data_IF_380241696105
#
_entry.id   IF_380241696105
#
_cell.length_a   1.000
_cell.length_b   1.000
_cell.length_c   1.000
_cell.angle_alpha   90.00
_cell.angle_beta   90.00
_cell.angle_gamma   90.00
#
_symmetry.space_group_name_H-M   'P 1'
#
loop_
_entity.id
_entity.type
_entity.pdbx_description
1 polymer ?
#
# COMPACT_ATOMS: atom_id res chain seq x y z
N UNK A 1 66.33 12.47 20.70
CA UNK A 1 65.21 13.20 19.23
C UNK A 1 64.14 13.00 19.59
N UNK A 2 63.30 13.59 19.86
CA UNK A 2 61.91 13.25 21.19
C UNK A 2 60.97 14.22 20.15
N UNK A 3 60.06 13.52 18.98
CA UNK A 3 58.58 14.70 18.25
C UNK A 3 57.81 14.37 18.97
N UNK A 4 57.26 15.31 19.47
CA UNK A 4 55.87 15.92 19.96
C UNK A 4 55.28 15.74 19.35
N UNK A 5 54.07 15.11 19.17
CA UNK A 5 52.48 15.11 17.79
C UNK A 5 51.62 16.21 18.89
N UNK A 6 51.87 17.16 18.11
CA UNK A 6 50.77 18.35 18.43
C UNK A 6 49.36 17.62 18.36
N UNK A 7 48.07 17.69 18.91
CA UNK A 7 46.76 17.26 18.54
C UNK A 7 45.91 18.44 18.20
N UNK A 8 45.75 18.59 16.76
CA UNK A 8 44.88 19.82 16.53
C UNK A 8 43.13 19.80 16.81
N UNK A 9 42.55 20.76 17.50
CA UNK A 9 40.94 20.43 17.84
C UNK A 9 40.36 20.18 16.99
N UNK A 10 39.37 19.38 17.21
CA UNK A 10 38.16 18.91 16.57
C UNK A 10 37.01 20.19 15.97
N UNK A 11 36.59 20.59 14.96
CA UNK A 11 35.49 21.88 14.72
C UNK A 11 34.43 21.06 16.06
N UNK A 12 33.50 22.00 16.34
CA UNK A 12 32.29 21.65 16.68
C UNK A 12 31.69 21.23 15.88
N UNK A 13 30.73 20.41 16.24
CA UNK A 13 29.58 19.11 15.51
C UNK A 13 28.15 20.81 15.96
N UNK A 14 28.04 21.48 14.87
CA UNK A 14 26.74 22.30 14.17
C UNK A 14 26.00 21.33 14.54
N UNK A 15 24.75 20.90 15.71
CA UNK A 15 23.54 20.77 15.84
C UNK A 15 22.39 21.25 14.47
N UNK A 16 22.19 21.14 13.48
CA UNK A 16 21.24 21.41 12.52
C UNK A 16 19.88 20.86 13.17
N UNK A 17 19.59 21.62 13.98
CA UNK A 17 18.40 21.89 14.61
C UNK A 17 16.89 21.80 13.22
N UNK A 18 16.83 21.08 12.43
CA UNK A 18 15.67 20.98 11.27
C UNK A 18 14.68 20.92 12.14
N UNK A 19 13.93 22.51 12.16
CA UNK A 19 12.54 22.77 12.57
C UNK A 19 11.67 22.38 11.42
N UNK A 20 10.92 20.89 11.30
CA UNK A 20 10.09 20.34 10.94
C UNK A 20 8.83 20.88 11.80
N UNK A 21 8.54 21.77 11.50
CA UNK A 21 7.19 22.39 11.86
C UNK A 21 6.12 21.14 10.64
N UNK A 22 5.23 20.98 11.64
CA UNK A 22 4.34 19.86 11.22
C UNK A 22 3.25 19.76 10.20
N UNK A 23 3.63 19.00 9.18
CA UNK A 23 2.58 19.28 8.43
C UNK A 23 1.62 17.52 8.90
N UNK A 24 1.12 17.23 9.70
CA UNK A 24 0.72 16.32 9.96
C UNK A 24 -0.56 15.53 8.58
N UNK A 25 -0.17 14.73 8.13
CA UNK A 25 -0.98 14.02 6.97
C UNK A 25 -2.00 13.20 7.70
N UNK A 26 -2.86 13.90 8.33
CA UNK A 26 -3.90 12.74 8.52
C UNK A 26 -4.61 12.29 7.13
N UNK A 27 -3.74 11.13 6.95
CA UNK A 27 -4.79 9.86 5.71
C UNK A 27 -4.81 9.18 6.68
N UNK A 28 -5.56 9.67 7.92
CA UNK A 28 -5.86 8.48 8.72
C UNK A 28 -7.12 7.71 8.26
N UNK A 29 -6.84 6.48 7.84
CA UNK A 29 -8.39 5.38 7.23
C UNK A 29 -8.92 5.31 9.13
N UNK A 30 -10.25 6.31 8.97
CA UNK A 30 -10.99 5.88 9.79
C UNK A 30 -12.13 4.85 9.68
N UNK A 31 -11.31 3.38 9.92
CA UNK A 31 -12.17 2.50 10.31
C UNK A 31 -13.24 2.40 11.85
N UNK A 32 -14.00 3.30 11.47
CA UNK A 32 -15.36 3.27 12.52
C UNK A 32 -15.36 2.04 12.71
N UNK A 33 -15.47 1.36 14.03
CA UNK A 33 -16.01 0.27 14.55
C UNK A 33 -17.12 0.57 14.86
N UNK A 34 -18.15 0.93 14.63
CA UNK A 34 -19.54 0.96 15.53
C UNK A 34 -20.57 0.28 15.62
N UNK A 35 -20.08 -0.29 16.65
CA UNK A 35 -20.64 -1.74 17.62
C UNK A 35 -22.70 -1.48 17.76
N UNK A 36 -23.25 -2.42 17.31
CA UNK A 36 -24.47 -2.38 17.38
C UNK A 36 -25.07 -3.91 17.76
N UNK A 37 -25.50 -3.59 19.04
CA UNK A 37 -25.92 -4.74 19.76
C UNK A 37 -27.59 -4.79 19.00
N UNK A 38 -28.02 -6.26 18.65
CA UNK A 38 -29.00 -7.57 18.64
C UNK A 38 -30.70 -6.26 18.23
N UNK A 39 -30.99 -6.69 17.58
CA UNK A 39 -32.25 -7.71 17.63
C UNK A 39 -32.66 -8.64 16.55
N UNK A 40 -33.27 -9.96 17.28
CA UNK A 40 -34.16 -11.10 16.84
C UNK A 40 -35.30 -10.65 16.28
N UNK A 41 -35.42 -11.04 15.24
CA UNK A 41 -36.91 -11.45 14.92
C UNK A 41 -36.79 -12.35 13.42
N UNK A 42 -37.44 -13.47 13.68
CA UNK A 42 -37.77 -13.70 12.18
C UNK A 42 -39.75 -13.37 12.07
N UNK A 43 -40.29 -13.36 11.06
CA UNK A 43 -41.10 -14.32 10.51
C UNK A 43 -40.64 -14.89 8.64
N UNK A 44 -40.69 -15.98 8.27
CA UNK A 44 -41.09 -16.73 7.10
C UNK A 44 -42.09 -16.03 5.98
N UNK A 45 -41.65 -15.67 4.93
CA UNK A 45 -42.93 -16.07 4.05
C UNK A 45 -42.38 -15.96 2.52
N UNK A 46 -42.65 -17.09 2.01
CA UNK A 46 -42.50 -18.07 0.18
C UNK A 46 -42.82 -16.68 -0.38
N UNK A 47 -41.94 -16.68 -1.40
CA UNK A 47 -42.42 -16.60 -2.70
C UNK A 47 -41.43 -16.82 -3.87
N UNK A 48 -41.66 -17.97 -4.62
CA UNK A 48 -41.33 -18.74 -5.54
C UNK A 48 -41.48 -17.45 -7.07
N UNK A 49 -40.08 -17.09 -7.44
CA UNK A 49 -40.39 -16.49 -8.94
C UNK A 49 -38.91 -16.97 -9.67
N UNK A 50 -38.75 -18.02 -10.47
CA UNK A 50 -38.70 -18.15 -11.82
C UNK A 50 -37.11 -17.39 -11.98
N UNK A 51 -35.87 -18.66 -11.78
CA UNK A 51 -34.97 -18.29 -12.21
C UNK A 51 -34.65 -18.76 -14.08
N UNK A 52 -34.87 -17.41 -14.47
CA UNK A 52 -34.39 -17.25 -16.37
C UNK A 52 -32.36 -17.63 -15.78
N UNK A 53 -32.40 -19.38 -16.35
CA UNK A 53 -30.96 -19.24 -16.44
C UNK A 53 -29.65 -18.80 -17.76
N UNK A 54 -29.53 -17.52 -17.39
CA UNK A 54 -28.82 -16.55 -18.69
C UNK A 54 -27.34 -17.80 -18.29
N UNK A 55 -26.81 -18.55 -19.80
CA UNK A 55 -25.48 -18.64 -19.56
C UNK A 55 -24.53 -17.82 -19.39
N UNK A 56 -23.51 -17.57 -18.04
CA UNK A 56 -22.99 -16.71 -17.91
C UNK A 56 -21.56 -17.68 -18.35
N UNK A 57 -21.66 -16.79 -19.71
CA UNK A 57 -20.05 -17.70 -20.22
C UNK A 57 -18.87 -17.02 -19.22
N UNK A 58 -18.27 -18.01 -18.91
CA UNK A 58 -17.69 -18.09 -17.71
C UNK A 58 -16.04 -17.84 -18.20
N UNK A 59 -15.55 -16.41 -18.57
CA UNK A 59 -14.53 -16.02 -18.52
C UNK A 59 -13.81 -17.15 -17.57
N UNK A 60 -12.84 -17.51 -18.63
CA UNK A 60 -11.87 -18.31 -17.72
C UNK A 60 -10.99 -17.58 -16.46
N UNK A 61 -10.94 -17.79 -15.12
CA UNK A 61 -10.05 -16.37 -14.52
C UNK A 61 -8.79 -16.63 -15.13
N UNK A 62 -7.47 -15.31 -14.98
CA UNK A 62 -6.57 -14.97 -16.06
C UNK A 62 -5.89 -16.14 -15.05
N UNK A 63 -5.38 -17.29 -15.31
CA UNK A 63 -4.22 -17.98 -14.49
C UNK A 63 -2.95 -17.16 -14.59
N UNK A 64 -2.67 -16.46 -13.42
CA UNK A 64 -1.18 -15.89 -13.28
C UNK A 64 -0.40 -16.96 -12.94
N UNK A 65 1.10 -16.61 -13.75
CA UNK A 65 1.90 -17.70 -13.60
C UNK A 65 2.25 -17.85 -12.09
N UNK A 66 2.58 -18.94 -11.80
CA UNK A 66 2.95 -19.62 -10.24
C UNK A 66 4.30 -18.38 -9.89
N UNK A 67 4.16 -18.00 -8.53
CA UNK A 67 5.55 -17.20 -8.13
C UNK A 67 6.17 -18.34 -7.23
N UNK A 68 7.50 -18.13 -7.29
CA UNK A 68 8.43 -18.97 -6.46
C UNK A 68 8.75 -18.26 -4.81
N UNK A 69 7.62 -19.31 -4.42
CA UNK A 69 7.69 -18.79 -2.86
C UNK A 69 8.31 -19.92 -2.17
N UNK A 70 9.32 -19.59 -1.21
CA UNK A 70 9.76 -20.50 -0.51
C UNK A 70 9.01 -20.47 0.78
N UNK A 71 8.93 -21.56 1.83
CA UNK A 71 8.51 -21.65 2.98
C UNK A 71 9.59 -21.50 3.64
N UNK A 72 8.81 -20.54 4.86
CA UNK A 72 9.76 -20.26 5.85
C UNK A 72 9.99 -20.91 6.54
N UNK A 73 10.82 -20.76 7.53
CA UNK A 73 11.86 -22.04 8.54
C UNK A 73 10.82 -21.49 9.97
N UNK A 74 10.10 -22.17 10.94
CA UNK A 74 9.74 -22.32 12.13
C UNK A 74 10.43 -21.00 13.13
N UNK A 75 11.67 -20.55 13.15
CA UNK A 75 12.40 -20.16 14.09
C UNK A 75 12.16 -17.91 13.08
N UNK A 76 12.17 -18.64 12.02
CA UNK A 76 11.69 -17.11 11.00
C UNK A 76 10.20 -16.95 10.97
N UNK A 77 9.92 -17.86 11.20
CA UNK A 77 8.23 -17.56 11.51
C UNK A 77 7.88 -17.19 12.82
N UNK A 78 8.48 -17.48 14.05
CA UNK A 78 8.36 -16.81 15.18
C UNK A 78 9.23 -15.60 15.63
N UNK A 79 10.21 -15.53 14.82
CA UNK A 79 10.98 -13.80 14.59
C UNK A 79 10.03 -12.79 13.94
N UNK A 80 9.97 -13.12 13.39
CA UNK A 80 8.84 -12.15 12.50
C UNK A 80 7.42 -11.95 13.09
N UNK A 81 6.99 -12.88 13.69
CA UNK A 81 5.56 -12.88 14.57
C UNK A 81 6.42 -11.93 15.78
N UNK A 82 7.37 -12.19 16.14
CA UNK A 82 7.87 -10.96 17.46
C UNK A 82 8.46 -9.61 17.01
N UNK A 83 8.06 -9.57 15.46
CA UNK A 83 8.34 -8.29 14.92
C UNK A 83 7.16 -7.57 14.93
N UNK A 84 6.10 -8.32 14.40
CA UNK A 84 4.88 -7.97 14.24
C UNK A 84 4.28 -7.50 15.87
N UNK A 85 4.46 -8.56 16.44
CA UNK A 85 4.10 -7.77 17.78
C UNK A 85 4.29 -6.77 18.59
N UNK A 86 6.02 -6.26 18.92
CA UNK A 86 6.36 -4.97 18.84
C UNK A 86 5.85 -3.64 18.08
N UNK A 87 5.67 -4.03 16.29
CA UNK A 87 4.89 -3.51 15.60
C UNK A 87 3.86 -2.52 16.41
N UNK A 88 2.60 -4.25 16.90
CA UNK A 88 1.58 -4.06 17.24
C UNK A 88 1.56 -2.87 18.60
N UNK A 89 2.58 -2.96 19.37
CA UNK A 89 2.78 -2.64 20.55
C UNK A 89 3.40 -0.96 20.57
N UNK A 90 3.95 -0.52 20.07
CA UNK A 90 4.80 0.82 19.19
C UNK A 90 5.74 0.96 19.24
N UNK A 91 6.28 -0.58 20.18
CA UNK A 91 7.94 -0.78 20.67
C UNK A 91 8.81 -1.17 19.33
N UNK A 92 8.71 0.21 18.71
CA UNK A 92 9.55 -0.20 17.12
C UNK A 92 11.06 -0.23 17.21
N UNK A 93 11.99 0.60 18.68
CA UNK A 93 13.29 0.03 18.55
C UNK A 93 13.92 -1.60 19.12
N UNK A 94 12.20 -2.09 19.54
CA UNK A 94 12.63 -3.71 19.85
C UNK A 94 12.18 -4.64 18.14
N UNK A 95 11.22 -3.66 17.56
CA UNK A 95 11.03 -4.55 16.23
C UNK A 95 11.78 -4.41 15.39
N UNK A 96 12.91 -3.13 15.17
CA UNK A 96 13.75 -2.54 14.37
C UNK A 96 15.19 -3.70 15.04
N UNK A 97 15.64 -3.64 16.58
CA UNK A 97 16.32 -4.38 17.00
C UNK A 97 16.03 -5.56 16.29
N UNK A 98 15.31 -6.35 16.65
CA UNK A 98 14.60 -7.83 15.85
C UNK A 98 15.11 -8.27 14.64
N UNK A 99 14.64 -7.40 14.00
CA UNK A 99 14.95 -7.66 12.48
C UNK A 99 16.56 -7.79 12.34
N UNK A 100 17.39 -6.65 12.98
CA UNK A 100 18.49 -6.39 12.47
C UNK A 100 19.24 -7.71 13.03
N UNK A 101 18.72 -8.15 14.04
CA UNK A 101 19.36 -9.58 14.27
C UNK A 101 19.33 -10.49 13.35
N UNK A 102 18.30 -10.97 12.76
CA UNK A 102 17.51 -11.64 11.22
C UNK A 102 18.16 -11.93 10.51
N UNK A 103 18.86 -10.04 10.29
CA UNK A 103 19.61 -10.01 9.40
C UNK A 103 21.35 -9.95 9.65
N UNK A 104 21.96 -10.82 10.59
CA UNK A 104 23.01 -11.32 11.26
C UNK A 104 23.87 -12.82 10.47
N UNK A 105 22.61 -13.38 10.12
CA UNK A 105 22.51 -14.66 9.28
C UNK A 105 22.53 -14.76 8.15
N UNK A 106 22.25 -13.00 7.63
CA UNK A 106 21.89 -12.96 6.33
C UNK A 106 21.86 -14.12 5.48
N UNK A 107 22.93 -14.90 5.28
CA UNK A 107 23.80 -15.87 4.20
C UNK A 107 22.66 -17.03 4.13
N UNK A 108 21.76 -17.32 5.57
CA UNK A 108 20.90 -18.46 5.28
C UNK A 108 19.70 -18.02 5.31
N UNK A 109 19.15 -16.70 5.09
CA UNK A 109 17.87 -16.15 4.81
C UNK A 109 17.27 -16.41 3.13
N UNK A 110 16.33 -17.46 2.79
CA UNK A 110 16.17 -17.46 1.72
C UNK A 110 15.32 -15.97 0.77
N UNK A 111 14.89 -15.78 -0.37
CA UNK A 111 14.86 -14.38 -1.03
C UNK A 111 13.03 -14.13 -0.65
N UNK A 112 12.23 -14.91 -0.03
CA UNK A 112 11.11 -14.58 0.55
C UNK A 112 11.17 -13.98 2.10
N UNK A 113 12.16 -15.06 2.50
CA UNK A 113 12.31 -13.78 3.62
C UNK A 113 13.14 -12.78 3.98
N UNK A 114 13.98 -12.56 3.15
CA UNK A 114 14.65 -10.83 2.90
C UNK A 114 13.80 -9.97 2.39
N UNK A 115 12.32 -10.33 1.92
CA UNK A 115 11.20 -9.49 1.26
C UNK A 115 11.16 -9.12 2.35
N UNK A 116 10.04 -10.31 3.22
CA UNK A 116 9.05 -9.75 4.35
C UNK A 116 9.52 -9.33 5.33
N UNK A 117 11.17 -9.55 5.63
CA UNK A 117 12.41 -8.72 6.94
C UNK A 117 12.64 -7.09 5.83
N UNK A 118 12.77 -7.02 5.11
CA UNK A 118 12.55 -5.61 4.28
C UNK A 118 10.95 -4.79 4.23
N UNK A 119 10.11 -5.49 3.94
CA UNK A 119 8.42 -5.24 3.85
C UNK A 119 8.32 -4.92 5.50
N UNK A 120 8.46 -5.83 6.49
CA UNK A 120 8.22 -4.91 7.84
C UNK A 120 9.26 -3.95 8.36
N UNK A 121 10.44 -3.69 7.53
CA UNK A 121 11.40 -1.96 7.79
C UNK A 121 10.45 -1.19 7.20
N UNK A 122 10.00 -1.38 5.73
CA UNK A 122 9.02 -0.17 5.64
C UNK A 122 7.82 -0.13 6.92
N UNK A 123 7.40 -0.73 7.23
CA UNK A 123 6.52 -0.42 8.13
C UNK A 123 6.65 -0.04 9.17
N UNK A 124 7.70 -0.03 9.46
CA UNK A 124 8.65 0.51 11.14
C UNK A 124 9.18 2.49 10.21
N UNK A 125 9.76 2.11 9.14
CA UNK A 125 9.58 3.79 8.73
C UNK A 125 8.18 4.64 8.54
N UNK A 126 7.22 3.67 8.12
CA UNK A 126 6.08 4.89 7.71
C UNK A 126 5.78 4.96 9.44
N UNK A 127 5.65 4.15 10.05
CA UNK A 127 5.11 4.68 11.74
C UNK A 127 5.46 5.71 11.70
N UNK A 128 7.54 5.69 11.65
CA UNK A 128 8.09 6.47 12.14
C UNK A 128 8.24 8.05 11.47
N UNK A 129 7.20 8.34 10.67
CA UNK A 129 6.47 9.16 9.29
C UNK A 129 8.67 9.30 8.81
N UNK A 130 9.10 8.13 8.40
CA UNK A 130 10.33 8.50 7.65
C UNK A 130 9.82 7.97 6.34
N UNK A 131 9.42 9.05 5.60
CA UNK A 131 8.84 8.76 3.80
C UNK A 131 9.22 8.34 3.17
N UNK A 132 11.22 8.60 3.05
CA UNK A 132 12.29 8.14 2.39
C UNK A 132 12.60 6.73 2.67
N UNK A 133 12.75 6.49 3.77
CA UNK A 133 13.24 5.24 4.02
C UNK A 133 12.20 4.20 3.64
N UNK A 134 10.91 4.65 3.91
CA UNK A 134 9.57 3.83 3.47
C UNK A 134 9.75 3.32 2.27
N UNK A 135 9.92 3.99 1.13
CA UNK A 135 10.00 4.43 -0.22
C UNK A 135 11.15 2.99 -0.41
N UNK A 136 12.40 3.85 -0.07
CA UNK A 136 13.36 2.90 -0.08
C UNK A 136 13.36 1.47 0.01
N UNK A 137 12.76 0.86 1.49
CA UNK A 137 12.76 -0.39 1.92
C UNK A 137 11.39 -0.98 1.09
N UNK A 138 10.10 -0.14 0.81
CA UNK A 138 9.07 -1.20 -0.42
C UNK A 138 9.89 -1.05 -1.96
N UNK A 139 10.77 -0.08 -2.68
CA UNK A 139 11.21 -0.57 -3.84
C UNK A 139 12.11 -1.71 -3.62
N UNK A 140 13.44 -1.95 -2.56
CA UNK A 140 13.95 -3.30 -2.60
C UNK A 140 13.08 -4.34 -2.08
N UNK A 141 11.80 -4.29 -1.24
CA UNK A 141 10.90 -5.50 -1.49
C UNK A 141 10.42 -5.99 -2.94
N UNK A 142 10.34 -4.84 -4.19
CA UNK A 142 10.50 -5.36 -4.98
C UNK A 142 11.29 -6.22 -5.96
N UNK A 143 12.79 -5.76 -5.37
CA UNK A 143 13.72 -6.51 -6.12
C UNK A 143 13.39 -8.36 -5.77
N UNK A 144 12.47 -8.70 -4.89
CA UNK A 144 12.24 -9.57 -4.62
C UNK A 144 11.32 -10.42 -4.97
N UNK A 145 10.11 -9.64 -5.89
CA UNK A 145 9.42 -9.86 -7.04
C UNK A 145 8.69 -11.12 -7.43
N UNK A 146 9.95 -11.71 -7.98
CA UNK A 146 9.53 -12.99 -8.30
C UNK A 146 9.07 -14.39 -6.75
N UNK A 147 9.51 -13.39 -5.65
CA UNK A 147 9.59 -14.61 -4.48
C UNK A 147 8.75 -14.00 -3.44
N UNK A 148 7.70 -12.99 -3.54
CA UNK A 148 6.59 -12.76 -2.94
C UNK A 148 5.14 -13.17 -3.30
N UNK A 149 4.22 -12.93 -2.57
CA UNK A 149 2.81 -13.56 -3.19
C UNK A 149 2.24 -12.70 -4.30
N UNK A 150 1.59 -12.70 -4.58
CA UNK A 150 1.00 -11.67 -5.51
C UNK A 150 0.34 -10.27 -5.17
N UNK A 151 -0.35 -10.93 -4.11
CA UNK A 151 -1.08 -10.10 -2.81
C UNK A 151 0.08 -8.85 -2.10
N UNK A 152 1.22 -9.54 -2.13
CA UNK A 152 2.59 -8.69 -1.50
C UNK A 152 2.53 -7.98 -2.28
N UNK A 153 3.01 -8.16 -3.34
CA UNK A 153 3.36 -7.29 -5.17
C UNK A 153 2.54 -6.51 -4.78
N UNK A 154 1.12 -6.19 -5.14
CA UNK A 154 -0.54 -5.49 -5.40
C UNK A 154 -0.33 -4.61 -4.48
N UNK A 155 -0.01 -4.60 -2.83
CA UNK A 155 0.23 -3.97 -1.80
C UNK A 155 1.05 -3.19 -1.99
N UNK A 156 2.53 -3.88 -2.36
CA UNK A 156 3.88 -2.79 -2.29
C UNK A 156 3.69 -1.71 -3.62
N UNK A 157 3.04 -2.39 -4.79
CA UNK A 157 3.09 -1.28 -5.62
C UNK A 157 2.16 -0.46 -5.43
N UNK A 158 0.65 -0.38 -5.41
CA UNK A 158 -0.40 0.23 -4.75
C UNK A 158 0.09 1.30 -3.91
N UNK A 159 1.31 0.80 -2.84
CA UNK A 159 1.41 1.80 -1.53
C UNK A 159 2.56 2.73 -2.47
N UNK A 160 3.31 2.29 -3.04
CA UNK A 160 4.73 3.14 -3.43
C UNK A 160 3.96 4.08 -4.51
N UNK A 161 2.91 3.46 -5.22
CA UNK A 161 1.95 4.64 -6.23
C UNK A 161 1.43 6.17 -5.11
N UNK A 162 0.83 5.53 -3.73
CA UNK A 162 0.58 6.65 -2.93
C UNK A 162 1.56 7.43 -3.05
N UNK A 163 2.48 6.73 -2.16
CA UNK A 163 3.66 7.70 -1.67
C UNK A 163 4.23 8.60 -2.81
N UNK A 164 4.23 7.70 -3.85
CA UNK A 164 5.35 8.71 -4.96
C UNK A 164 4.21 9.72 -5.08
N UNK A 165 2.99 10.05 -5.25
CA UNK A 165 2.04 10.98 -5.35
C UNK A 165 2.13 11.77 -3.92
N UNK A 166 1.99 11.46 -3.21
CA UNK A 166 2.13 12.25 -1.87
C UNK A 166 3.38 13.52 -2.03
N UNK A 167 4.50 12.55 -2.74
CA UNK A 167 6.05 13.51 -3.29
C UNK A 167 5.92 14.02 -4.19
N UNK A 168 4.60 13.90 -4.92
CA UNK A 168 4.42 14.43 -6.31
C UNK A 168 5.75 14.08 -6.98
N UNK A 169 6.00 12.73 -7.14
CA UNK A 169 6.65 12.19 -8.21
C UNK A 169 5.64 12.07 -9.39
N UNK A 170 5.06 12.44 -9.27
CA UNK A 170 3.63 11.84 -10.62
C UNK A 170 4.19 10.73 -11.42
N UNK A 171 5.54 11.10 -12.33
CA UNK A 171 5.65 9.88 -13.28
C UNK A 171 6.13 8.84 -12.06
N UNK A 172 7.04 8.72 -11.68
CA UNK A 172 6.78 7.09 -10.55
C UNK A 172 5.24 6.50 -10.28
N UNK A 173 4.54 7.50 -9.21
CA UNK A 173 3.47 6.79 -9.18
C UNK A 173 2.59 6.27 -10.27
N UNK A 174 2.31 7.14 -11.60
CA UNK A 174 1.95 6.53 -12.62
C UNK A 174 2.33 5.20 -12.77
N UNK A 175 3.93 4.94 -13.14
CA UNK A 175 4.43 3.41 -13.35
C UNK A 175 4.13 2.66 -12.38
N UNK A 176 4.32 2.56 -10.97
CA UNK A 176 4.11 1.71 -10.22
C UNK A 176 2.40 1.59 -10.12
N UNK A 177 1.45 2.28 -10.50
CA UNK A 177 0.05 2.26 -10.20
C UNK A 177 -0.34 1.36 -12.04
N UNK A 178 0.16 1.67 -12.92
CA UNK A 178 0.20 0.96 -13.87
C UNK A 178 0.66 -1.01 -14.18
N UNK A 179 1.74 -0.80 -12.89
CA UNK A 179 2.37 -2.17 -12.50
C UNK A 179 1.60 -2.72 -11.79
N UNK A 180 0.30 -2.63 -10.73
CA UNK A 180 -0.29 -2.50 -10.02
C UNK A 180 -1.64 -3.09 -10.66
N UNK A 181 -1.85 -2.06 -11.49
CA UNK A 181 -3.28 -2.67 -12.74
C UNK A 181 -3.12 -3.74 -13.86
N UNK A 182 -1.77 -4.41 -13.69
CA UNK A 182 -1.68 -5.18 -14.62
C UNK A 182 -1.71 -6.37 -13.98
N UNK A 183 -1.68 -6.86 -12.92
CA UNK A 183 -1.66 -7.53 -11.81
C UNK A 183 -2.99 -7.69 -11.02
N UNK A 184 -3.30 -6.72 -10.82
CA UNK A 184 -4.95 -6.88 -9.65
C UNK A 184 -5.90 -7.67 -10.41
N UNK A 185 -6.67 -8.75 -9.66
CA UNK A 185 -7.64 -8.93 -10.51
C UNK A 185 -9.09 -8.16 -10.39
N UNK A 186 -9.27 -7.95 -8.65
CA UNK A 186 -10.60 -7.56 -8.77
C UNK A 186 -9.97 -5.86 -8.09
N UNK A 187 -9.66 -4.74 -8.00
CA UNK A 187 -9.14 -3.59 -7.38
C UNK A 187 -10.91 -3.27 -6.86
N UNK A 188 -10.69 -2.77 -5.53
CA UNK A 188 -12.09 -1.64 -4.65
C UNK A 188 -12.40 -1.14 -5.34
N UNK A 189 -13.43 -0.71 -4.73
CA UNK A 189 -13.59 1.32 -5.38
C UNK A 189 -12.70 1.96 -4.68
N UNK A 190 -12.00 1.82 -3.52
CA UNK A 190 -11.40 2.68 -3.32
C UNK A 190 -10.22 3.18 -4.18
N UNK A 191 -8.98 2.00 -4.38
CA UNK A 191 -8.31 1.72 -5.30
C UNK A 191 -8.85 2.19 -6.11
N UNK A 192 -9.82 1.84 -7.46
CA UNK A 192 -10.11 2.59 -8.84
C UNK A 192 -10.32 4.12 -8.41
N UNK A 193 -10.67 4.51 -7.34
CA UNK A 193 -10.75 5.96 -7.28
C UNK A 193 -9.40 6.60 -6.89
N UNK A 194 -8.55 6.25 -6.17
CA UNK A 194 -7.10 6.26 -6.32
C UNK A 194 -6.69 6.52 -7.35
N UNK A 195 -6.66 5.20 -8.37
CA UNK A 195 -6.02 5.41 -9.86
C UNK A 195 -6.79 6.50 -10.49
N UNK A 196 -8.65 6.56 -10.91
CA UNK A 196 -9.27 7.60 -11.57
C UNK A 196 -8.29 9.21 -10.76
N UNK A 197 -7.89 9.29 -9.68
CA UNK A 197 -7.44 10.69 -8.98
C UNK A 197 -6.15 11.08 -9.50
N UNK A 198 -5.06 9.69 -9.79
CA UNK A 198 -3.75 9.85 -10.54
C UNK A 198 -3.49 10.22 -11.77
N UNK A 199 -4.41 9.55 -12.42
CA UNK A 199 -4.79 10.13 -13.82
C UNK A 199 -4.83 11.23 -13.80
N UNK A 200 -6.38 11.80 -12.95
CA UNK A 200 -6.30 13.33 -13.29
C UNK A 200 -4.92 13.94 -13.26
N UNK A 201 -4.30 13.67 -12.02
CA UNK A 201 -2.50 14.70 -11.95
C UNK A 201 -1.92 14.40 -13.12
N UNK A 202 -1.64 13.39 -13.97
CA UNK A 202 -1.64 13.48 -15.40
C UNK A 202 -2.23 13.75 -16.06
N UNK A 203 -3.13 14.41 -16.30
CA UNK A 203 -3.91 15.49 -17.44
C UNK A 203 -4.43 13.72 -17.78
N UNK A 204 -4.63 12.61 -17.97
CA UNK A 204 -5.15 11.46 -18.58
C UNK A 204 -7.07 11.41 -18.02
N UNK A 205 -7.54 12.77 -19.08
CA UNK A 205 -8.28 13.00 -18.33
C UNK A 205 -9.82 11.41 -18.81
N UNK A 206 -9.67 10.78 -20.31
CA UNK A 206 -10.09 10.04 -20.31
C UNK A 206 -9.98 8.44 -19.62
N UNK A 207 -9.31 8.46 -18.93
CA UNK A 207 -8.59 7.25 -18.44
C UNK A 207 -9.65 7.42 -16.72
N UNK A 208 -9.34 9.07 -16.34
CA UNK A 208 -9.26 9.20 -15.22
C UNK A 208 -10.91 8.71 -14.89
N UNK A 209 -11.72 9.30 -16.04
CA UNK A 209 -13.17 8.94 -16.12
C UNK A 209 -13.59 7.55 -16.00
N UNK A 210 -13.00 7.02 -16.86
CA UNK A 210 -12.87 5.16 -16.57
C UNK A 210 -13.28 4.49 -15.41
N UNK A 211 -11.56 5.25 -14.85
CA UNK A 211 -11.46 4.81 -13.23
C UNK A 211 -12.19 4.75 -12.37
N UNK A 212 -12.94 6.26 -12.24
CA UNK A 212 -14.09 6.80 -11.20
C UNK A 212 -15.11 6.87 -11.24
N UNK A 213 -15.54 6.65 -12.54
CA UNK A 213 -17.17 5.63 -13.41
C UNK A 213 -17.35 4.70 -12.42
N UNK A 214 -16.52 3.76 -12.39
CA UNK A 214 -16.66 2.08 -12.08
C UNK A 214 -16.05 2.39 -10.52
N UNK A 215 -15.56 3.30 -10.20
CA UNK A 215 -15.47 3.14 -8.29
C UNK A 215 -16.89 3.35 -7.90
N UNK A 216 -17.47 4.48 -8.46
CA UNK A 216 -18.39 4.54 -8.20
C UNK A 216 -19.94 3.93 -7.95
N UNK A 217 -19.91 3.09 -9.51
CA UNK A 217 -20.78 2.19 -9.84
C UNK A 217 -20.65 0.88 -9.00
N UNK A 218 -18.99 0.51 -8.36
CA UNK A 218 -19.15 -0.23 -7.67
C UNK A 218 -19.06 0.00 -6.46
N UNK A 219 -18.84 1.15 -5.73
CA UNK A 219 -19.51 1.19 -4.50
C UNK A 219 -20.93 1.52 -4.49
N UNK A 220 -21.92 2.02 -5.28
CA UNK A 220 -23.07 1.49 -5.25
C UNK A 220 -23.69 0.49 -5.31
N UNK A 221 -23.02 -0.48 -5.89
CA UNK A 221 -23.14 -2.25 -6.02
C UNK A 221 -23.05 -2.78 -4.98
N UNK A 222 -21.99 -2.94 -3.72
CA UNK A 222 -21.96 -2.52 -2.40
C UNK A 222 -22.60 -2.58 -1.48
N UNK A 223 -23.72 -1.37 -2.26
CA UNK A 223 -24.66 -0.70 -0.99
C UNK A 223 -24.09 0.26 -0.37
N UNK A 224 -23.01 1.15 -0.63
CA UNK A 224 -22.54 2.04 0.04
C UNK A 224 -22.91 3.31 -0.20
N UNK A 225 -22.88 4.24 0.55
CA UNK A 225 -22.87 5.85 0.11
C UNK A 225 -21.78 5.76 -0.76
N UNK A 226 -21.87 6.59 -2.04
CA UNK A 226 -21.30 7.35 -2.89
C UNK A 226 -20.34 8.20 -2.29
N UNK A 227 -19.16 8.05 -1.71
CA UNK A 227 -17.69 9.45 -1.72
C UNK A 227 -18.09 10.93 -2.84
N UNK A 228 -18.45 11.87 -2.25
CA UNK A 228 -18.94 13.25 -2.68
C UNK A 228 -18.17 13.64 -3.68
N UNK A 229 -16.84 13.52 -2.92
CA UNK A 229 -15.40 13.96 -3.67
C UNK A 229 -15.11 13.20 -5.10
N UNK A 230 -15.34 11.45 -4.62
CA UNK A 230 -15.31 11.75 -5.92
C UNK A 230 -16.48 11.51 -7.27
N UNK A 231 -17.59 11.79 -6.93
CA UNK A 231 -18.10 12.17 -7.98
C UNK A 231 -18.00 13.98 -8.26
N UNK A 232 -18.05 14.58 -7.15
CA UNK A 232 -16.93 16.01 -7.48
C UNK A 232 -15.66 16.33 -8.17
N UNK A 233 -14.99 15.06 -8.56
CA UNK A 233 -13.83 14.65 -9.70
C UNK A 233 -13.93 14.25 -10.58
N UNK A 234 -15.10 13.50 -10.88
CA UNK A 234 -15.59 12.87 -11.98
C UNK A 234 -16.19 14.39 -12.83
N UNK A 235 -16.82 14.69 -12.01
CA UNK A 235 -17.39 16.00 -13.18
C UNK A 235 -16.41 16.91 -13.26
N UNK A 236 -15.24 17.46 -12.71
CA UNK A 236 -14.35 17.94 -12.90
C UNK A 236 -13.75 17.22 -14.38
N UNK A 237 -13.71 15.88 -14.37
CA UNK A 237 -12.69 15.34 -15.09
C UNK A 237 -14.08 15.66 -16.37
N UNK A 238 -15.10 15.43 -16.86
CA UNK A 238 -15.92 15.63 -17.43
C UNK A 238 -15.81 17.27 -18.10
N UNK A 239 -15.79 18.00 -17.51
CA UNK A 239 -15.85 19.34 -18.10
C UNK A 239 -14.45 19.64 -18.78
N UNK A 240 -13.51 19.04 -18.03
CA UNK A 240 -12.43 18.89 -19.27
C UNK A 240 -12.22 18.19 -20.52
N UNK A 241 -12.50 16.96 -20.40
CA UNK A 241 -13.23 16.25 -21.75
C UNK A 241 -14.33 17.35 -22.73
N UNK A 242 -15.10 17.84 -22.49
CA UNK A 242 -15.74 18.56 -22.94
C UNK A 242 -15.11 19.76 -23.84
N UNK A 243 -14.07 20.60 -23.49
CA UNK A 243 -12.99 21.67 -23.37
C UNK A 243 -11.87 21.22 -24.48
N UNK A 244 -12.06 19.97 -24.68
CA UNK A 244 -10.63 19.45 -25.94
C UNK A 244 -11.18 18.75 -26.75
N UNK A 245 -12.72 18.77 -27.31
CA UNK A 245 -12.99 18.36 -28.32
C UNK A 245 -13.77 20.00 -28.94
#
# INVERSE_FOLDING_TARGET
>A
MSRSASAQPRPPCRSFSFFFKGACLSILCLVGVAGESAVLTEPETENEKTSVLVPTESEEPRSRPPKNITTFDLDTIDSLGKVEEHIRQEDLDQAEQKLKEMWINEAELTLSEKAEITYLSSRIAFIQQDVESTIGHLESVLEYRDNITYVREEEVLLRLAELYLSEKEHGKAHRRLQEWLEIVEEPKASELAFAGSLFVKIKSYTRAKEYLTRAIEQQKEDGLEVDERWSELLDHVERQLDTEN
#
